data_IF_150000679376
#
_entry.id   IF_150000679376
#
_cell.length_a   1.000
_cell.length_b   1.000
_cell.length_c   1.000
_cell.angle_alpha   90.00
_cell.angle_beta   90.00
_cell.angle_gamma   90.00
#
_symmetry.space_group_name_H-M   'P 1'
#
loop_
_entity.id
_entity.type
_entity.pdbx_description
1 polymer ?
#
# COMPACT_ATOMS: atom_id res chain seq x y z
N UNK A 1 -13.62 -19.52 18.79
CA UNK A 1 -13.11 -19.54 18.62
C UNK A 1 -12.52 -18.77 18.04
N UNK A 2 -12.30 -18.47 17.67
CA UNK A 2 -11.21 -17.60 17.41
C UNK A 2 -11.16 -17.34 16.52
N UNK A 3 -10.41 -16.64 16.55
CA UNK A 3 -9.58 -17.30 15.53
C UNK A 3 -10.08 -16.46 14.02
N UNK A 4 -10.89 -16.20 13.82
CA UNK A 4 -11.53 -15.71 12.47
C UNK A 4 -10.77 -14.34 12.59
N UNK A 5 -10.96 -13.67 13.26
CA UNK A 5 -10.43 -12.36 12.50
C UNK A 5 -9.08 -12.75 12.02
N UNK A 6 -7.88 -13.10 12.46
CA UNK A 6 -6.40 -13.19 11.67
C UNK A 6 -7.15 -14.37 10.50
N UNK A 7 -7.49 -14.97 9.68
CA UNK A 7 -7.68 -15.39 8.40
C UNK A 7 -8.47 -14.13 7.90
N UNK A 8 -9.22 -13.29 8.43
CA UNK A 8 -9.33 -12.24 6.86
C UNK A 8 -8.23 -11.17 7.02
N UNK A 9 -7.68 -10.98 7.84
CA UNK A 9 -6.63 -10.19 7.28
C UNK A 9 -5.14 -10.88 6.38
N UNK A 10 -5.45 -12.05 6.78
CA UNK A 10 -4.64 -12.70 5.58
C UNK A 10 -5.13 -12.24 4.45
N UNK A 11 -6.20 -12.65 4.20
CA UNK A 11 -7.13 -12.68 2.70
C UNK A 11 -6.68 -11.09 2.28
N UNK A 12 -6.98 -10.00 2.88
CA UNK A 12 -6.63 -9.13 2.76
C UNK A 12 -5.13 -8.35 2.40
N UNK A 13 -4.27 -8.97 2.53
CA UNK A 13 -2.33 -9.11 2.58
C UNK A 13 -2.25 -9.87 1.80
N UNK A 14 -2.32 -9.82 0.54
CA UNK A 14 -1.76 -11.28 -0.03
C UNK A 14 -0.31 -11.09 -0.43
N UNK A 15 -0.12 -11.97 -1.59
CA UNK A 15 1.50 -11.79 -1.91
C UNK A 15 1.77 -10.55 -2.43
N UNK A 16 1.07 -10.44 -3.24
CA UNK A 16 0.88 -8.94 -4.21
C UNK A 16 0.96 -7.71 -3.48
N UNK A 17 0.35 -7.50 -2.85
CA UNK A 17 -0.27 -6.40 -1.55
C UNK A 17 0.99 -6.54 -1.18
N UNK A 18 1.69 -7.67 -0.31
CA UNK A 18 2.72 -7.04 0.46
C UNK A 18 3.78 -6.90 -0.34
N UNK A 19 4.20 -7.07 -1.38
CA UNK A 19 5.20 -6.68 -2.32
C UNK A 19 4.90 -5.66 -2.90
N UNK A 20 4.30 -5.13 -3.39
CA UNK A 20 3.27 -3.62 -3.72
C UNK A 20 3.89 -2.34 -2.42
N UNK A 21 3.46 -2.50 -1.34
CA UNK A 21 3.94 -2.38 0.10
C UNK A 21 5.42 -1.98 0.13
N UNK A 22 5.94 -3.22 -0.05
CA UNK A 22 7.67 -3.39 -0.16
C UNK A 22 7.89 -2.61 -0.76
N UNK A 23 7.72 -2.26 -1.99
CA UNK A 23 8.64 -1.21 -3.06
C UNK A 23 7.93 0.02 -2.52
N UNK A 24 6.89 0.43 -2.15
CA UNK A 24 6.39 1.83 -1.70
C UNK A 24 7.21 1.91 -0.51
N UNK A 25 7.32 0.91 0.18
CA UNK A 25 8.18 2.11 1.27
C UNK A 25 9.76 2.03 0.81
N UNK A 26 10.62 0.82 0.17
CA UNK A 26 11.79 1.28 -0.26
C UNK A 26 11.47 2.17 -1.19
N UNK A 27 10.91 3.02 -1.75
CA UNK A 27 10.91 4.20 -2.55
C UNK A 27 10.62 5.37 -1.95
N UNK A 28 9.87 5.01 -0.60
CA UNK A 28 9.63 6.56 0.41
C UNK A 28 11.04 7.36 0.77
N UNK A 29 10.27 8.45 1.10
CA UNK A 29 11.12 9.42 1.72
C UNK A 29 11.21 9.49 3.05
N UNK A 30 12.01 8.88 4.01
CA UNK A 30 11.51 9.71 5.60
C UNK A 30 11.86 11.16 5.72
N UNK A 31 11.49 12.22 6.17
CA UNK A 31 11.00 12.95 7.01
C UNK A 31 10.19 12.79 8.57
N UNK A 32 11.42 13.42 9.60
CA UNK A 32 10.99 13.53 10.89
C UNK A 32 10.72 12.15 11.36
N UNK A 33 11.15 11.01 10.89
CA UNK A 33 10.36 9.90 11.68
C UNK A 33 9.08 8.80 10.86
N UNK A 34 8.92 9.58 10.09
CA UNK A 34 7.65 9.55 9.12
C UNK A 34 8.29 8.79 7.75
N UNK A 35 7.51 7.95 6.74
CA UNK A 35 7.47 7.75 5.83
C UNK A 35 6.21 8.41 4.80
N UNK A 36 7.02 8.67 3.52
CA UNK A 36 6.70 9.43 2.50
C UNK A 36 6.25 8.75 1.15
N UNK A 37 5.12 8.48 0.44
CA UNK A 37 5.26 8.38 -1.22
C UNK A 37 4.66 8.66 -1.79
N UNK A 38 5.49 9.18 -2.96
CA UNK A 38 4.11 9.50 -3.89
C UNK A 38 3.64 8.45 -4.72
N UNK A 39 2.23 8.42 -5.11
CA UNK A 39 2.38 7.03 -6.02
C UNK A 39 1.47 7.54 -7.07
N UNK A 40 2.23 7.33 -7.97
CA UNK A 40 1.40 7.76 -9.47
C UNK A 40 1.50 6.14 -10.00
N UNK A 41 -0.18 5.77 -9.79
CA UNK A 41 -1.01 4.14 -9.95
C UNK A 41 -0.13 3.65 -10.87
N UNK A 42 -0.08 4.25 -12.19
CA UNK A 42 0.89 3.95 -13.53
C UNK A 42 2.22 3.67 -13.22
N UNK A 43 2.68 4.04 -12.73
CA UNK A 43 3.87 3.46 -12.03
C UNK A 43 4.11 2.30 -11.43
N UNK A 44 3.48 2.05 -10.73
CA UNK A 44 3.05 0.57 -10.04
C UNK A 44 2.48 -0.59 -10.68
N UNK A 45 1.82 0.43 -11.96
CA UNK A 45 0.85 -0.58 -12.51
C UNK A 45 2.27 -1.46 -13.26
N UNK A 46 2.65 -0.42 -13.75
CA UNK A 46 4.05 -1.07 -15.14
C UNK A 46 5.55 -1.78 -14.25
N UNK A 47 5.30 -1.58 -12.95
CA UNK A 47 6.30 -2.29 -11.97
C UNK A 47 6.03 -3.58 -11.90
N UNK A 48 4.37 -3.81 -11.57
CA UNK A 48 4.34 -5.13 -11.12
C UNK A 48 3.95 -5.71 -12.32
N UNK A 49 3.20 -5.36 -13.91
CA UNK A 49 2.87 -5.77 -14.49
C UNK A 49 1.79 -6.29 -14.68
N UNK A 50 0.52 -5.51 -14.18
CA UNK A 50 -0.53 -6.04 -13.56
C UNK A 50 -1.71 -5.05 -13.72
N UNK A 51 -2.57 -5.15 -14.04
CA UNK A 51 -3.68 -4.09 -14.50
C UNK A 51 -4.01 -3.08 -13.58
N UNK A 52 -4.85 -2.07 -14.00
CA UNK A 52 -5.01 -1.13 -13.53
C UNK A 52 -5.78 -1.52 -12.22
N UNK A 53 -7.04 -2.12 -12.17
CA UNK A 53 -7.79 -2.45 -11.30
C UNK A 53 -7.52 -3.09 -10.21
N UNK A 54 -6.55 -4.40 -10.35
CA UNK A 54 -5.57 -5.22 -9.70
C UNK A 54 -4.94 -4.27 -8.26
N UNK A 55 -4.21 -3.26 -9.03
CA UNK A 55 -3.28 -2.24 -8.47
C UNK A 55 -4.22 -2.08 -7.28
N UNK A 56 -5.15 -1.17 -8.04
CA UNK A 56 -5.85 -0.40 -7.19
C UNK A 56 -6.77 -1.07 -5.90
N UNK A 57 -6.81 -2.03 -6.28
CA UNK A 57 -7.90 -2.93 -5.38
C UNK A 57 -6.67 -2.94 -4.32
N UNK A 58 -5.56 -3.40 -4.70
CA UNK A 58 -4.47 -4.10 -3.69
C UNK A 58 -4.04 -2.50 -2.93
N UNK A 59 -3.94 -1.73 -3.16
CA UNK A 59 -3.54 -0.18 -2.74
C UNK A 59 -4.93 0.15 -1.60
N UNK A 60 -5.89 -0.22 -2.28
CA UNK A 60 -7.43 -0.05 -1.26
C UNK A 60 -7.12 -0.88 0.24
N UNK A 61 -6.54 -2.02 -0.46
CA UNK A 61 -6.38 -3.28 1.10
C UNK A 61 -5.13 -2.69 1.89
N UNK A 62 -4.55 -2.15 1.24
CA UNK A 62 -2.94 -1.19 2.27
C UNK A 62 -3.85 -0.13 3.19
N UNK A 63 -5.00 0.53 2.00
CA UNK A 63 -5.27 1.67 2.51
C UNK A 63 -6.86 1.17 4.05
N UNK A 64 -7.13 0.31 3.47
CA UNK A 64 -8.20 -0.13 4.85
C UNK A 64 -7.20 -0.72 5.96
N UNK A 65 -5.92 -1.76 5.98
CA UNK A 65 -5.43 -1.81 7.28
C UNK A 65 -4.62 -0.94 8.17
N UNK A 66 -5.12 0.33 7.05
CA UNK A 66 -4.09 1.51 7.80
C UNK A 66 -2.22 1.43 7.39
N UNK A 67 -2.16 0.90 6.54
CA UNK A 67 -0.84 0.69 6.35
C UNK A 67 -0.58 2.53 5.40
N UNK A 68 -1.46 2.51 4.68
CA UNK A 68 -1.05 3.87 3.62
C UNK A 68 -2.30 4.92 3.94
N UNK A 69 -2.05 6.06 4.58
CA UNK A 69 -2.65 7.02 4.95
C UNK A 69 -2.81 7.97 3.95
N UNK A 70 -4.18 8.39 2.89
CA UNK A 70 -3.50 9.36 1.74
C UNK A 70 -3.65 10.80 2.96
N UNK A 71 -2.68 11.27 2.04
CA UNK A 71 -2.67 12.94 2.75
C UNK A 71 -2.94 13.78 1.79
N UNK A 72 -2.42 13.98 0.35
CA UNK A 72 -2.58 14.94 -0.35
C UNK A 72 -3.26 14.29 -1.41
N UNK A 73 -3.95 14.70 -2.06
CA UNK A 73 -4.52 13.76 -3.69
C UNK A 73 -4.54 14.86 -4.33
N UNK A 74 -3.84 14.85 -5.46
CA UNK A 74 -4.61 15.48 -6.81
C UNK A 74 -4.14 14.31 -8.57
N UNK A 75 -5.38 15.27 -8.90
CA UNK A 75 -5.41 13.77 -9.71
C UNK A 75 -5.25 12.52 -9.82
N UNK A 76 -4.26 11.94 -10.86
CA UNK A 76 -3.87 10.76 -10.71
C UNK A 76 -2.79 10.68 -9.56
N UNK A 77 -2.09 11.34 -8.84
CA UNK A 77 -0.93 11.07 -7.52
C UNK A 77 -1.45 11.16 -6.24
N UNK A 78 -1.30 10.73 -5.61
CA UNK A 78 -1.59 10.46 -3.84
C UNK A 78 0.02 10.61 -2.84
N UNK A 79 -0.12 11.59 -2.04
CA UNK A 79 0.98 10.91 -1.33
C UNK A 79 0.25 10.65 0.23
N UNK A 80 1.05 9.70 -0.20
CA UNK A 80 0.83 8.98 0.93
C UNK A 80 2.03 8.93 2.19
N UNK A 81 1.36 8.56 3.36
CA UNK A 81 1.97 8.44 4.43
C UNK A 81 2.30 6.76 4.39
N UNK A 82 3.51 5.86 4.56
CA UNK A 82 3.60 4.44 4.45
C UNK A 82 4.06 4.49 6.24
N UNK A 83 3.14 3.05 6.71
CA UNK A 83 3.81 2.61 7.50
C UNK A 83 4.76 0.96 7.50
N UNK A 84 5.45 0.52 8.43
CA UNK A 84 6.34 -0.49 8.08
C UNK A 84 4.89 -1.69 8.79
N UNK A 85 5.09 -3.01 8.64
CA UNK A 85 3.96 -3.79 8.67
C UNK A 85 4.64 -5.09 9.82
N UNK A 86 6.31 -4.67 9.71
CA UNK A 86 7.03 -5.93 10.80
C UNK A 86 6.47 -5.57 12.47
N UNK A 87 6.22 -6.15 12.57
CA UNK A 87 6.05 -6.32 13.95
C UNK A 87 6.78 -6.48 14.89
#
# INVERSE_FOLDING_TARGET
MLVTTAPSMTKLMDELAKNIHKHLYEVSTEFEGNHFVLTPIKDVVKKFDRNHRTIQRRINALKDEGLLVPIIKRNTITLYQIFNTEE
#
